data_IF_628769267150
#
_entry.id   IF_628769267150
#
_cell.length_a   1.000
_cell.length_b   1.000
_cell.length_c   1.000
_cell.angle_alpha   90.00
_cell.angle_beta   90.00
_cell.angle_gamma   90.00
#
_symmetry.space_group_name_H-M   'P 1'
#
loop_
_entity.id
_entity.type
_entity.pdbx_description
1 polymer ?
#
# COMPACT_ATOMS: atom_id res chain seq x y z
N UNK A 1 1.11 -15.16 -16.17
CA UNK A 1 1.91 -14.36 -14.91
C UNK A 1 0.97 -13.10 -14.12
N UNK A 2 0.62 -13.17 -12.80
CA UNK A 2 -0.19 -11.87 -11.52
C UNK A 2 0.94 -11.22 -12.38
N UNK A 3 0.24 -9.92 -12.40
CA UNK A 3 1.16 -8.46 -12.05
C UNK A 3 1.19 -8.29 -10.47
N UNK A 4 2.67 -7.23 -10.20
CA UNK A 4 2.71 -7.06 -8.97
C UNK A 4 1.63 -6.19 -8.01
N UNK A 5 0.89 -5.88 -8.94
CA UNK A 5 -0.37 -5.41 -7.85
C UNK A 5 -1.57 -6.39 -7.75
N UNK A 6 -1.53 -7.26 -8.52
CA UNK A 6 -2.87 -8.41 -8.10
C UNK A 6 -1.98 -9.24 -6.66
N UNK A 7 -0.30 -8.97 -6.35
CA UNK A 7 -0.01 -9.75 -5.95
C UNK A 7 -0.67 -9.18 -4.71
N UNK A 8 -0.19 -8.01 -4.19
CA UNK A 8 -0.47 -6.69 -3.28
C UNK A 8 -1.70 -6.80 -3.09
N UNK A 9 -2.95 -7.14 -4.21
CA UNK A 9 -4.26 -6.88 -3.73
C UNK A 9 -4.52 -8.13 -2.98
N UNK A 10 -3.80 -9.41 -3.46
CA UNK A 10 -4.17 -10.91 -2.91
C UNK A 10 -3.82 -10.93 -1.30
N UNK A 11 -2.33 -10.24 -1.17
CA UNK A 11 -2.02 -9.74 0.29
C UNK A 11 -3.01 -9.29 1.10
N UNK A 12 -3.37 -8.33 0.53
CA UNK A 12 -4.44 -7.29 1.71
C UNK A 12 -6.17 -7.87 1.87
N UNK A 13 -6.56 -8.81 0.53
CA UNK A 13 -7.32 -9.98 0.62
C UNK A 13 -7.41 -10.20 1.92
N UNK A 14 -5.89 -11.31 1.98
CA UNK A 14 -6.00 -12.21 3.27
C UNK A 14 -5.35 -11.82 4.22
N UNK A 15 -5.79 -10.16 4.48
CA UNK A 15 -4.91 -9.61 5.46
C UNK A 15 -3.49 -9.56 6.18
N UNK A 16 -2.99 -9.76 5.14
CA UNK A 16 -1.45 -9.86 5.31
C UNK A 16 -0.84 -8.69 4.74
N UNK A 17 -0.95 -7.17 5.91
CA UNK A 17 -0.14 -6.33 5.41
C UNK A 17 0.13 -5.92 6.80
N UNK A 18 0.64 -5.04 7.01
CA UNK A 18 1.16 -4.01 8.66
C UNK A 18 1.29 -2.83 8.29
N UNK A 19 1.04 -1.80 9.24
CA UNK A 19 1.82 0.07 8.90
C UNK A 19 3.23 -0.32 10.03
N UNK A 20 4.24 0.34 8.94
CA UNK A 20 5.54 1.05 9.45
C UNK A 20 4.93 1.75 10.95
N UNK A 21 6.16 2.40 11.64
CA UNK A 21 5.32 3.52 13.06
C UNK A 21 5.11 4.84 11.75
N UNK A 22 5.79 5.10 10.88
CA UNK A 22 5.88 6.42 10.21
C UNK A 22 4.54 6.68 9.23
N UNK A 23 4.20 5.42 8.58
CA UNK A 23 2.92 5.02 8.26
C UNK A 23 1.66 5.24 8.93
N UNK A 24 1.64 4.64 10.54
CA UNK A 24 0.42 4.66 11.16
C UNK A 24 0.26 5.94 11.62
N UNK A 25 1.94 7.05 12.21
CA UNK A 25 2.30 8.25 12.73
C UNK A 25 1.00 8.90 11.35
N UNK A 26 1.40 8.76 10.25
CA UNK A 26 0.50 9.70 8.82
C UNK A 26 -0.52 9.22 9.01
N UNK A 27 -1.11 8.02 8.95
CA UNK A 27 -2.58 7.65 8.64
C UNK A 27 -3.50 8.38 10.13
N UNK A 28 -2.84 8.64 11.70
CA UNK A 28 -3.40 9.46 12.46
C UNK A 28 -4.07 10.66 12.11
N UNK A 29 -2.11 11.81 11.87
CA UNK A 29 -2.35 12.53 11.20
C UNK A 29 -3.36 13.12 9.92
N UNK A 30 -2.88 12.58 9.34
CA UNK A 30 -4.33 12.26 7.87
C UNK A 30 -5.68 11.79 7.95
N UNK A 31 -5.66 11.50 8.97
CA UNK A 31 -7.32 10.88 9.37
C UNK A 31 -7.47 9.95 8.20
N UNK A 32 -6.45 9.09 7.85
CA UNK A 32 -7.20 8.22 7.17
C UNK A 32 -7.26 6.92 7.65
N UNK A 33 -8.21 6.09 7.66
CA UNK A 33 -8.82 5.01 7.52
C UNK A 33 -8.17 3.66 6.86
N UNK A 34 -8.39 2.46 8.09
CA UNK A 34 -7.62 1.66 7.30
C UNK A 34 -8.56 0.78 6.36
N UNK A 35 -9.77 1.12 6.32
CA UNK A 35 -10.85 1.13 5.36
C UNK A 35 -10.56 1.79 4.33
N UNK A 36 -10.01 2.97 4.15
CA UNK A 36 -9.54 3.88 2.92
C UNK A 36 -8.38 3.08 2.16
N UNK A 37 -7.04 2.58 3.18
CA UNK A 37 -6.07 2.29 2.28
C UNK A 37 -6.61 1.11 1.70
N UNK A 38 -7.59 -0.01 2.34
CA UNK A 38 -7.76 -1.24 1.83
C UNK A 38 -8.75 -1.18 -0.17
N UNK A 39 -9.60 0.36 0.12
CA UNK A 39 -10.45 0.76 -0.96
C UNK A 39 -9.19 1.24 -2.15
N UNK A 40 -7.97 2.34 -1.69
CA UNK A 40 -7.02 2.61 -2.61
C UNK A 40 -6.38 1.82 -3.22
N UNK A 41 -6.46 0.64 -2.29
CA UNK A 41 -5.07 -0.87 -2.85
C UNK A 41 -6.17 -1.69 -3.84
N UNK A 42 -7.68 -1.92 -3.68
CA UNK A 42 -8.31 -2.42 -4.39
C UNK A 42 -8.32 -1.69 -5.63
N UNK A 43 -8.61 -1.05 -5.51
CA UNK A 43 -8.63 -0.06 -6.96
C UNK A 43 -7.38 0.60 -7.60
N UNK A 44 -6.54 1.32 -7.00
CA UNK A 44 -5.75 1.57 -7.39
C UNK A 44 -4.71 1.08 -8.24
N UNK A 45 -3.29 2.13 -8.74
CA UNK A 45 -2.47 1.72 -10.01
C UNK A 45 -1.27 1.78 -9.46
N UNK A 46 -0.07 1.03 -9.69
CA UNK A 46 1.17 1.43 -9.27
C UNK A 46 1.38 2.65 -10.19
N UNK A 47 2.42 3.28 -10.13
CA UNK A 47 2.65 4.85 -10.40
C UNK A 47 4.42 5.05 -10.45
N UNK A 48 4.74 4.31 -9.66
CA UNK A 48 6.24 4.40 -8.82
C UNK A 48 7.25 3.17 -8.70
N UNK A 49 7.80 2.62 -9.62
CA UNK A 49 8.49 0.85 -9.04
C UNK A 49 10.02 1.30 -8.55
N UNK A 50 9.91 0.81 -7.61
CA UNK A 50 11.78 0.79 -6.45
C UNK A 50 12.25 -0.70 -6.12
N UNK A 51 12.47 -1.04 -7.09
CA UNK A 51 13.19 -2.41 -6.98
C UNK A 51 14.49 -2.74 -6.32
N UNK A 52 15.01 -1.53 -6.66
CA UNK A 52 16.02 -0.84 -5.82
C UNK A 52 16.48 -0.61 -4.44
N UNK A 53 14.98 -0.19 -3.70
CA UNK A 53 15.20 0.85 -2.29
C UNK A 53 16.31 0.18 -1.18
N UNK A 54 16.15 1.14 -0.51
CA UNK A 54 17.37 0.76 0.23
C UNK A 54 17.78 -0.34 1.04
N UNK A 55 15.81 -0.70 1.69
CA UNK A 55 15.80 -1.96 2.78
C UNK A 55 15.21 -3.10 2.34
N UNK A 56 14.66 -3.02 1.07
CA UNK A 56 13.59 -3.69 0.00
C UNK A 56 12.68 -2.98 -0.79
N UNK A 57 12.86 -3.69 -1.91
CA UNK A 57 11.98 -3.64 -2.92
C UNK A 57 10.39 -3.01 -2.80
N UNK A 58 10.28 -1.50 -3.27
CA UNK A 58 9.21 -1.11 -2.96
C UNK A 58 8.17 -0.29 -4.20
N UNK A 59 6.72 0.03 -4.14
CA UNK A 59 6.61 0.34 -4.87
C UNK A 59 5.07 1.39 -4.34
N UNK A 60 4.92 2.51 -5.21
CA UNK A 60 4.09 3.88 -5.00
C UNK A 60 2.93 3.73 -5.23
N UNK A 61 1.60 3.40 -5.06
CA UNK A 61 0.62 2.99 -5.64
C UNK A 61 -0.10 4.35 -5.05
N UNK A 62 -0.77 4.99 -6.50
CA UNK A 62 -1.77 5.82 -6.32
C UNK A 62 -3.31 5.04 -6.49
N UNK A 63 -4.04 5.52 -5.62
CA UNK A 63 -5.90 4.92 -5.18
C UNK A 63 -6.85 6.25 -4.78
N UNK A 64 -7.84 5.50 -4.46
CA UNK A 64 -9.06 6.57 -4.05
C UNK A 64 -9.74 5.93 -2.95
N UNK A 65 -10.36 6.38 -2.27
CA UNK A 65 -10.82 6.16 -1.21
C UNK A 65 -12.36 5.62 -1.90
N UNK A 66 -13.59 5.30 -0.56
CA UNK A 66 -14.84 5.12 -1.04
C UNK A 66 -15.39 6.71 -1.38
N UNK A 67 -14.67 7.67 -0.63
CA UNK A 67 -15.26 9.06 -1.23
C UNK A 67 -14.50 9.55 -2.04
N UNK A 68 -14.00 8.86 -3.14
CA UNK A 68 -13.46 9.92 -4.24
C UNK A 68 -11.95 10.67 -3.62
N UNK A 69 -11.59 10.30 -2.62
CA UNK A 69 -10.29 11.00 -1.73
C UNK A 69 -8.86 10.26 -2.42
N UNK A 70 -8.12 11.10 -3.35
CA UNK A 70 -6.83 10.59 -3.31
C UNK A 70 -5.78 10.26 -2.49
N UNK A 71 -5.41 8.79 -2.27
CA UNK A 71 -4.66 8.44 -1.24
C UNK A 71 -3.33 8.01 -2.04
N UNK A 72 -1.76 8.45 -1.75
CA UNK A 72 -0.50 7.56 -2.30
C UNK A 72 0.28 6.42 -1.10
N UNK A 73 0.34 5.30 -1.27
CA UNK A 73 0.66 4.45 -0.34
C UNK A 73 1.66 3.71 -0.99
N UNK A 74 3.13 4.50 -0.45
CA UNK A 74 4.15 3.67 -0.50
C UNK A 74 4.25 1.86 0.19
N UNK A 75 4.52 1.21 -0.36
CA UNK A 75 4.48 -0.21 0.45
C UNK A 75 5.60 -0.91 -0.40
N UNK A 76 6.16 -2.13 1.32
CA UNK A 76 6.64 -3.15 -0.01
C UNK A 76 6.56 -4.25 -0.72
N UNK A 77 7.30 -5.16 -2.02
CA UNK A 77 6.66 -5.70 -2.30
C UNK A 77 6.31 -7.11 -1.75
N UNK A 78 5.41 -7.97 -2.64
CA UNK A 78 4.44 -9.10 -2.03
C UNK A 78 5.49 -10.08 -1.64
N UNK A 79 6.26 -10.26 -2.05
CA UNK A 79 7.33 -11.50 -2.06
C UNK A 79 7.76 -11.94 -0.66
N UNK A 80 7.20 -10.38 0.72
CA UNK A 80 7.44 -11.19 2.02
C UNK A 80 6.48 -11.37 2.45
N UNK A 81 6.18 -12.43 3.50
CA UNK A 81 5.16 -13.04 4.31
C UNK A 81 3.88 -11.67 4.36
N UNK A 82 4.56 -10.66 4.49
CA UNK A 82 3.01 -9.10 4.91
C UNK A 82 3.43 -8.51 4.28
N UNK A 83 3.11 -7.31 3.13
CA UNK A 83 2.96 -6.20 2.57
C UNK A 83 3.32 -4.89 3.63
N UNK A 84 4.26 -4.05 3.49
CA UNK A 84 4.40 -3.47 4.20
C UNK A 84 4.15 -1.83 4.01
N UNK A 85 3.15 -0.99 4.43
CA UNK A 85 2.90 0.12 4.71
C UNK A 85 3.89 1.22 4.64
N UNK A 86 4.99 1.46 4.63
CA UNK A 86 5.89 2.43 4.39
C UNK A 86 5.22 3.79 5.20
N UNK A 87 4.69 4.66 4.02
CA UNK A 87 4.11 5.87 4.12
C UNK A 87 2.85 5.73 3.33
N UNK A 88 2.34 6.98 3.82
CA UNK A 88 0.52 7.27 3.32
C UNK A 88 0.32 8.76 3.41
#
# INVERSE_FOLDING_TARGET
MTSLIEEIRQKFSCEQFEFSKHALDQSILRRIRVQEVRAAIANGQIIEDYPNDKYAPSCLISGLTQDQRPIHIQCSYPSRSIVKIITL
#
